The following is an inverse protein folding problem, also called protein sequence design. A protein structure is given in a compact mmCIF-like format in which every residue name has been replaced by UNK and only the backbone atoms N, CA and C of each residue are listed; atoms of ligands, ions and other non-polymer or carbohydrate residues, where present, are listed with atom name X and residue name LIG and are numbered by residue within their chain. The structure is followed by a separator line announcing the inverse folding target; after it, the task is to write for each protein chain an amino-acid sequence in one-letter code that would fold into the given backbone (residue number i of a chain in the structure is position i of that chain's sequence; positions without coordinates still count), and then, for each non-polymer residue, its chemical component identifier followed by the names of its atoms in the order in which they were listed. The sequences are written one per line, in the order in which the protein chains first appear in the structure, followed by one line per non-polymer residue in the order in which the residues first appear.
data_IF_764570261781
#
_entry.id   IF_764570261781
#
_cell.length_a   1.000
_cell.length_b   1.000
_cell.length_c   1.000
_cell.angle_alpha   90.00
_cell.angle_beta   90.00
_cell.angle_gamma   90.00
#
_symmetry.space_group_name_H-M   'P 1'
#
loop_
_entity.id
_entity.type
_entity.pdbx_description
1 polymer ?
#
# COMPACT_ATOMS: atom_id res chain seq x y z
N UNK A 1 8.25 -17.61 -8.30
CA UNK A 1 7.70 -17.38 -6.69
C UNK A 1 6.35 -17.17 -6.92
N UNK A 2 5.95 -17.67 -5.73
CA UNK A 2 4.33 -18.12 -5.48
C UNK A 2 4.26 -16.73 -4.79
N UNK A 3 2.95 -16.32 -5.09
CA UNK A 3 2.13 -15.49 -4.32
C UNK A 3 0.98 -16.40 -3.16
N UNK A 4 1.66 -15.52 -1.44
CA UNK A 4 1.04 -16.43 -0.62
C UNK A 4 0.15 -15.53 -0.06
N UNK A 5 0.16 -14.40 -0.10
CA UNK A 5 -0.57 -13.46 0.52
C UNK A 5 -0.77 -11.82 -0.44
N UNK A 6 -2.18 -11.32 -0.89
CA UNK A 6 -1.46 -10.29 -1.69
C UNK A 6 -2.67 -9.22 -0.75
N UNK A 7 -2.28 -7.78 -0.96
CA UNK A 7 -3.52 -6.86 -0.38
C UNK A 7 -3.44 -5.91 -1.30
N UNK A 8 -4.31 -5.29 -1.95
CA UNK A 8 -4.38 -3.90 -2.23
C UNK A 8 -4.60 -2.47 -1.58
N UNK A 9 -4.13 -1.29 -2.25
CA UNK A 9 -4.65 -0.41 -1.33
C UNK A 9 -5.11 0.48 -2.10
N UNK A 10 -5.92 1.44 -2.37
CA UNK A 10 -6.38 2.23 -2.93
C UNK A 10 -6.48 3.50 -2.39
N UNK A 11 -5.46 4.29 -3.46
CA UNK A 11 -5.26 5.77 -2.77
C UNK A 11 -5.43 6.49 -3.90
N UNK A 12 -6.88 7.26 -4.42
CA UNK A 12 -6.49 8.23 -5.49
C UNK A 12 -6.54 7.17 -6.91
N UNK A 13 -5.65 7.78 -7.25
CA UNK A 13 -4.97 7.34 -9.42
C UNK A 13 -3.77 6.18 -8.86
N UNK A 14 -3.28 6.19 -7.45
CA UNK A 14 -2.81 4.96 -7.47
C UNK A 14 -3.04 4.12 -6.22
N UNK A 15 -2.38 2.86 -6.81
CA UNK A 15 -3.14 2.14 -5.96
C UNK A 15 -1.59 1.06 -5.54
N UNK A 16 -1.51 0.32 -4.48
CA UNK A 16 -0.34 -0.08 -3.85
C UNK A 16 -0.64 -1.32 -3.49
N UNK A 17 0.40 -2.22 -4.41
CA UNK A 17 0.11 -3.87 -3.87
C UNK A 17 1.44 -4.05 -2.68
N UNK A 18 0.63 -5.02 -1.80
CA UNK A 18 1.37 -5.77 -0.91
C UNK A 18 1.29 -7.20 -1.46
N UNK A 19 2.48 -7.63 -1.69
CA UNK A 19 2.62 -9.17 -2.17
C UNK A 19 3.67 -9.84 -1.62
N UNK A 20 3.16 -10.85 -0.53
CA UNK A 20 3.95 -11.58 -0.21
C UNK A 20 4.27 -13.26 -0.44
N UNK A 21 5.47 -13.16 -1.12
CA UNK A 21 6.11 -14.42 -2.04
C UNK A 21 6.79 -14.75 -1.32
N UNK A 22 7.28 -16.03 -2.05
CA UNK A 22 8.08 -17.31 -1.59
C UNK A 22 9.26 -17.52 -2.24
N UNK A 23 10.20 -17.58 -1.69
CA UNK A 23 11.70 -17.89 -2.93
C UNK A 23 12.04 -19.37 -3.21
N UNK A 24 12.91 -19.89 -3.23
CA UNK A 24 13.07 -21.19 -3.38
C UNK A 24 13.33 -21.97 -2.33
N UNK A 25 13.76 -21.25 -1.12
CA UNK A 25 14.15 -21.45 -0.08
C UNK A 25 12.56 -21.96 0.82
N UNK A 26 11.52 -21.35 0.32
CA UNK A 26 10.20 -21.22 1.22
C UNK A 26 10.36 -20.05 2.26
N UNK A 27 11.63 -19.28 2.00
CA UNK A 27 11.17 -18.05 2.42
C UNK A 27 10.64 -16.94 2.42
N UNK A 28 9.52 -16.08 3.12
CA UNK A 28 9.14 -14.94 2.43
C UNK A 28 9.74 -13.70 2.94
N UNK A 29 9.03 -12.97 1.60
CA UNK A 29 9.40 -11.81 1.34
C UNK A 29 8.34 -10.87 1.30
N UNK A 30 8.15 -9.55 0.81
CA UNK A 30 7.18 -8.65 0.73
C UNK A 30 7.95 -7.57 -0.59
N UNK A 31 6.86 -7.87 -1.22
CA UNK A 31 7.01 -7.22 -3.03
C UNK A 31 5.74 -5.93 -2.44
N UNK A 32 6.19 -4.83 -2.46
CA UNK A 32 5.89 -3.73 -2.43
C UNK A 32 5.90 -2.78 -4.00
N UNK A 33 4.71 -2.63 -4.72
CA UNK A 33 4.43 -2.06 -5.89
C UNK A 33 3.62 -0.67 -5.58
N UNK A 34 3.80 0.63 -6.15
CA UNK A 34 2.64 1.71 -6.49
C UNK A 34 2.33 1.49 -7.94
N UNK A 35 1.17 1.42 -8.04
CA UNK A 35 0.64 1.47 -9.44
C UNK A 35 -0.03 3.10 -9.58
N UNK A 36 0.07 3.84 -10.49
CA UNK A 36 -0.12 4.96 -10.66
C UNK A 36 -0.76 5.34 -12.62
N UNK A 37 -2.01 5.41 -11.90
CA UNK A 37 -2.61 5.53 -13.77
C UNK A 37 -2.47 6.76 -14.01
N UNK A 38 -1.62 6.61 -15.79
CA UNK A 38 -1.66 8.14 -16.32
C UNK A 38 -2.15 8.20 -17.93
N UNK A 39 -3.40 9.29 -17.76
CA UNK A 39 -3.84 9.43 -18.93
C UNK A 39 -3.27 10.43 -19.72
N UNK A 40 -3.12 9.88 -21.03
CA UNK A 40 -2.64 10.84 -21.72
C UNK A 40 -3.66 11.45 -22.92
N UNK A 41 -3.31 12.42 -23.79
CA UNK A 41 -4.12 12.51 -25.01
C UNK A 41 -5.37 13.64 -24.70
N UNK A 42 -6.19 13.63 -25.62
CA UNK A 42 -7.16 14.62 -25.40
C UNK A 42 -8.46 13.93 -25.91
N UNK A 43 -9.22 13.69 -25.66
CA UNK A 43 -11.12 13.35 -26.54
C UNK A 43 -10.87 11.67 -26.76
N UNK A 44 -11.41 11.69 -28.02
CA UNK A 44 -11.10 9.97 -28.75
C UNK A 44 -9.91 9.50 -28.69
N UNK A 45 -8.87 10.38 -28.38
CA UNK A 45 -6.93 10.00 -28.55
C UNK A 45 -6.51 9.59 -27.43
N UNK A 46 -7.23 9.59 -25.64
CA UNK A 46 -6.89 9.55 -25.09
C UNK A 46 -6.63 8.16 -24.67
N UNK A 47 -5.46 8.05 -24.10
CA UNK A 47 -5.07 6.59 -23.88
C UNK A 47 -4.51 6.46 -22.33
N UNK A 48 -5.05 5.24 -21.59
CA UNK A 48 -4.60 5.07 -20.60
C UNK A 48 -3.19 4.24 -20.28
N UNK A 49 -2.39 4.34 -19.56
CA UNK A 49 -1.79 3.54 -18.91
C UNK A 49 -0.97 3.46 -17.40
N UNK A 50 -0.43 2.79 -17.14
CA UNK A 50 -0.03 2.25 -16.03
C UNK A 50 1.46 2.51 -15.40
N UNK A 51 1.83 3.40 -14.58
CA UNK A 51 3.17 3.53 -14.16
C UNK A 51 3.89 2.63 -13.25
N UNK A 52 4.59 1.72 -12.83
CA UNK A 52 4.52 0.96 -11.84
C UNK A 52 5.84 0.88 -11.46
N UNK A 53 5.79 0.85 -9.95
CA UNK A 53 7.62 0.79 -9.54
C UNK A 53 7.25 -0.14 -8.53
N UNK A 54 8.32 -1.34 -8.39
CA UNK A 54 8.23 -1.90 -7.13
C UNK A 54 9.41 -1.75 -6.36
N UNK A 55 9.41 -2.40 -4.78
CA UNK A 55 10.56 -2.82 -4.64
C UNK A 55 10.15 -3.81 -3.57
N UNK A 56 11.54 -4.39 -3.18
CA UNK A 56 11.84 -5.61 -2.61
C UNK A 56 11.46 -5.28 -1.20
N UNK A 57 11.05 -6.07 0.06
CA UNK A 57 11.62 -5.93 1.64
C UNK A 57 11.83 -7.18 2.28
N UNK A 58 13.10 -7.49 2.61
CA UNK A 58 13.40 -9.05 3.04
C UNK A 58 12.94 -8.84 4.67
N UNK A 59 12.51 -9.74 5.61
CA UNK A 59 12.44 -9.71 6.68
C UNK A 59 13.43 -8.77 7.83
N UNK A 60 14.63 -8.97 7.63
CA UNK A 60 15.83 -8.28 8.13
C UNK A 60 15.20 -7.50 8.01
N UNK A 61 14.55 -6.41 7.39
CA UNK A 61 14.53 -4.98 7.47
C UNK A 61 12.77 -4.21 8.18
N UNK A 62 12.09 -5.48 8.07
CA UNK A 62 10.70 -4.67 8.19
C UNK A 62 11.05 -3.93 9.14
N UNK A 63 11.48 -4.81 10.22
CA UNK A 63 11.08 -3.46 11.58
C UNK A 63 11.83 -2.31 10.99
N UNK A 64 13.26 -1.72 10.64
CA UNK A 64 13.67 -0.85 10.44
C UNK A 64 12.84 -0.04 9.25
N UNK A 65 12.41 -0.59 8.25
CA UNK A 65 11.27 0.05 7.40
C UNK A 65 10.20 0.74 8.00
N UNK A 66 9.80 -0.21 9.04
CA UNK A 66 8.25 0.22 9.77
C UNK A 66 9.05 1.67 10.69
N UNK A 67 9.92 1.61 11.12
CA UNK A 67 10.11 2.35 12.30
C UNK A 67 10.55 3.44 11.26
N UNK A 68 10.74 3.84 10.06
CA UNK A 68 11.31 4.87 9.53
C UNK A 68 10.25 5.61 8.87
N UNK A 69 9.06 4.58 8.52
CA UNK A 69 7.87 4.76 7.91
C UNK A 69 7.51 5.69 9.15
N UNK A 70 7.35 5.32 10.13
CA UNK A 70 6.31 6.14 10.98
C UNK A 70 7.25 7.23 11.32
N UNK A 71 8.37 7.51 11.54
CA UNK A 71 9.01 8.46 11.59
C UNK A 71 8.62 9.74 10.56
N UNK A 72 8.37 9.18 9.80
CA UNK A 72 8.71 9.98 8.44
C UNK A 72 7.39 10.51 8.50
N UNK A 73 6.02 9.93 8.76
CA UNK A 73 4.79 10.07 8.86
C UNK A 73 4.17 10.99 9.82
N UNK A 74 5.46 10.58 11.07
CA UNK A 74 4.78 11.83 12.30
C UNK A 74 5.39 12.96 12.04
N UNK A 75 6.47 13.26 11.12
CA UNK A 75 7.23 14.56 11.20
C UNK A 75 6.24 15.14 10.64
N UNK A 76 5.73 14.74 9.54
CA UNK A 76 4.61 15.45 8.34
C UNK A 76 3.02 15.67 9.49
N UNK A 77 2.65 14.54 10.05
CA UNK A 77 1.58 15.00 11.41
C UNK A 77 2.27 16.18 12.06
N UNK A 78 3.03 16.48 12.62
CA UNK A 78 3.67 17.07 13.28
C UNK A 78 3.83 18.70 12.82
N UNK A 79 4.20 18.59 11.59
CA UNK A 79 4.37 19.90 10.88
C UNK A 79 3.11 20.35 10.19
N UNK A 80 2.23 19.45 9.40
CA UNK A 80 0.84 20.22 8.69
C UNK A 80 -0.21 19.23 8.93
N UNK A 81 -0.01 18.55 10.48
CA UNK A 81 -1.25 18.11 10.31
C UNK A 81 -1.82 16.62 9.27
N UNK A 82 -2.44 16.04 9.52
CA UNK A 82 -3.15 14.95 8.55
C UNK A 82 -4.18 15.14 7.95
N UNK A 83 -5.02 15.05 6.83
CA UNK A 83 -5.66 15.45 6.06
C UNK A 83 -6.74 14.62 5.99
N UNK A 84 -7.76 14.83 5.94
CA UNK A 84 -9.17 14.10 6.45
C UNK A 84 -9.23 13.36 5.30
N UNK A 85 -9.48 11.93 5.06
CA UNK A 85 -9.09 10.68 3.82
C UNK A 85 -10.58 11.40 3.35
N UNK A 86 -10.51 10.93 1.77
CA UNK A 86 -11.46 10.96 0.55
C UNK A 86 -12.73 9.87 0.91
N UNK A 87 -13.84 10.56 0.88
CA UNK A 87 -14.46 9.44 0.88
C UNK A 87 -14.34 8.47 0.30
N UNK A 88 -13.93 8.24 -1.23
CA UNK A 88 -13.38 6.76 -0.75
C UNK A 88 -12.12 5.81 0.03
N UNK A 89 -11.56 6.70 0.17
CA UNK A 89 -10.46 5.97 1.21
C UNK A 89 -11.58 5.69 2.27
N UNK A 90 -12.36 6.87 2.91
CA UNK A 90 -12.51 6.53 4.15
C UNK A 90 -13.52 4.54 4.31
N UNK A 91 -14.18 4.60 2.61
CA UNK A 91 -15.02 3.39 2.39
C UNK A 91 -13.80 1.93 2.61
N UNK A 92 -12.68 2.47 1.32
CA UNK A 92 -11.84 1.38 1.78
C UNK A 92 -11.28 0.81 2.87
N UNK A 93 -10.91 2.01 4.07
CA UNK A 93 -10.22 1.64 4.99
C UNK A 93 -11.96 0.75 5.90
N UNK A 94 -13.13 1.10 5.64
CA UNK A 94 -13.88 0.23 6.67
C UNK A 94 -14.10 -1.18 6.11
N UNK A 95 -13.72 -1.11 4.84
CA UNK A 95 -13.52 -2.82 4.36
C UNK A 95 -12.27 -2.86 4.56
N UNK A 96 -11.33 -2.43 5.18
CA UNK A 96 -10.12 -3.33 5.55
C UNK A 96 -10.36 -3.68 7.37
N UNK A 97 -11.00 -2.70 7.66
CA UNK A 97 -11.30 -2.91 9.17
C UNK A 97 -12.20 -4.06 9.17
N UNK A 98 -13.00 -4.09 8.71
CA UNK A 98 -14.17 -5.27 8.60
C UNK A 98 -13.26 -6.67 8.39
N UNK A 99 -12.27 -6.59 7.50
CA UNK A 99 -11.75 -7.79 7.46
C UNK A 99 -10.63 -8.10 7.89
N UNK A 100 -10.03 -7.33 8.87
CA UNK A 100 -9.10 -7.41 10.18
C UNK A 100 -9.45 -7.95 11.01
N UNK A 101 -11.04 -7.69 11.85
CA UNK A 101 -11.37 -8.54 12.99
C UNK A 101 -11.57 -9.54 12.70
N UNK A 102 -11.55 -10.32 10.94
CA UNK A 102 -11.80 -11.65 11.28
C UNK A 102 -10.99 -12.26 11.41
N UNK A 103 -9.49 -11.80 11.48
CA UNK A 103 -8.41 -12.28 11.61
C UNK A 103 -7.43 -11.78 12.92
N UNK A 104 -7.55 -10.35 13.66
CA UNK A 104 -7.50 -10.03 14.69
C UNK A 104 -6.74 -8.97 14.02
N UNK A 105 -6.36 -7.67 14.09
CA UNK A 105 -6.10 -7.22 13.83
C UNK A 105 -5.20 -6.23 13.98
N UNK A 106 -5.11 -6.05 13.58
CA UNK A 106 -4.20 -4.91 13.16
C UNK A 106 -4.32 -4.40 13.30
N UNK A 107 -4.83 -4.07 13.44
CA UNK A 107 -5.01 -2.78 12.65
C UNK A 107 -4.17 -1.93 13.18
N UNK A 108 -3.92 -2.04 12.55
CA UNK A 108 -3.30 -0.96 12.52
C UNK A 108 -3.81 -0.37 12.04
N UNK A 109 -3.80 -0.40 12.23
CA UNK A 109 -4.10 0.28 11.63
C UNK A 109 -3.27 0.93 11.35
N UNK A 110 -3.56 0.11 11.11
CA UNK A 110 -2.78 1.32 10.71
C UNK A 110 -3.45 2.23 9.72
N UNK A 111 -3.74 2.55 9.92
CA UNK A 111 -3.94 2.08 8.94
C UNK A 111 -3.70 3.41 8.79
N UNK A 112 -3.28 3.56 9.30
CA UNK A 112 -2.53 4.89 8.99
C UNK A 112 -2.60 5.14 8.46
#
# INVERSE_FOLDING_TARGET
KEIVFSKAIKAGKRIYYLDVKKNRKDEMFLAITESKKIVSGEGDDSQVSFEKHKIFLYKEDFVKFMAGLQQAIQFIADEQGLPEPRPEEKETAIEEESESLSENEIKIDIDF
#
